data_IF_317796651843
#
_entry.id   IF_317796651843
#
_cell.length_a   1.000
_cell.length_b   1.000
_cell.length_c   1.000
_cell.angle_alpha   90.00
_cell.angle_beta   90.00
_cell.angle_gamma   90.00
#
_symmetry.space_group_name_H-M   'P 1'
#
loop_
_entity.id
_entity.type
_entity.pdbx_description
1 polymer ?
#
# COMPACT_ATOMS: atom_id res chain seq x y z
N UNK A 1 27.22 8.84 -7.47
CA UNK A 1 25.60 8.96 -8.09
C UNK A 1 24.64 7.61 -7.46
N UNK A 2 25.15 6.38 -7.77
CA UNK A 2 24.07 5.65 -7.35
C UNK A 2 24.21 5.35 -5.77
N UNK A 3 24.95 5.19 -5.25
CA UNK A 3 24.99 4.94 -3.46
C UNK A 3 24.25 6.07 -2.98
N UNK A 4 23.87 7.36 -3.46
CA UNK A 4 23.21 8.35 -2.75
C UNK A 4 21.95 8.18 -3.03
N UNK A 5 21.60 7.93 -4.34
CA UNK A 5 20.03 7.31 -4.56
C UNK A 5 19.51 6.39 -3.66
N UNK A 6 20.34 5.27 -3.83
CA UNK A 6 20.05 4.00 -2.89
C UNK A 6 19.88 4.20 -1.33
N UNK A 7 20.64 5.03 -0.48
CA UNK A 7 20.95 5.72 0.55
C UNK A 7 19.19 6.31 0.39
N UNK A 8 18.70 7.30 -0.04
CA UNK A 8 17.72 8.01 -0.40
C UNK A 8 16.48 7.04 0.09
N UNK A 9 16.52 5.98 -1.15
CA UNK A 9 15.31 5.09 -1.40
C UNK A 9 15.30 4.29 0.30
N UNK A 10 16.17 4.08 0.74
CA UNK A 10 16.18 3.15 1.79
C UNK A 10 15.90 3.76 3.31
N UNK A 11 16.01 5.17 3.34
CA UNK A 11 15.82 6.39 4.17
C UNK A 11 14.22 6.77 4.38
N UNK A 12 13.75 6.38 2.99
CA UNK A 12 12.08 6.32 2.39
C UNK A 12 11.39 5.29 3.22
N UNK A 13 12.26 4.01 2.65
CA UNK A 13 11.28 2.82 3.36
C UNK A 13 11.21 2.63 4.95
N UNK A 14 12.38 3.10 5.81
CA UNK A 14 12.86 2.93 7.06
C UNK A 14 11.65 4.24 7.29
N UNK A 15 10.97 5.60 7.29
CA UNK A 15 10.39 6.54 7.07
C UNK A 15 8.49 5.91 7.08
N UNK A 16 8.57 5.00 6.01
CA UNK A 16 7.16 4.28 5.48
C UNK A 16 7.21 2.92 6.38
N UNK A 17 7.89 2.40 7.06
CA UNK A 17 7.76 1.45 8.37
C UNK A 17 7.62 2.11 9.30
N UNK A 18 8.12 3.45 9.68
CA UNK A 18 7.90 4.08 11.14
C UNK A 18 6.15 4.65 11.35
N UNK A 19 5.62 4.88 9.71
CA UNK A 19 4.05 5.22 10.07
C UNK A 19 3.44 4.29 10.06
N UNK A 20 4.13 2.88 9.31
CA UNK A 20 3.13 1.79 9.58
C UNK A 20 2.88 1.40 11.41
N UNK A 21 4.24 1.23 11.88
CA UNK A 21 4.27 1.25 12.98
C UNK A 21 3.16 2.16 14.20
N UNK A 22 3.15 3.01 13.88
CA UNK A 22 2.29 3.97 14.64
C UNK A 22 1.14 4.13 14.38
N UNK A 23 0.60 4.05 12.60
CA UNK A 23 -0.70 4.21 12.33
C UNK A 23 -1.95 3.45 13.01
N UNK A 24 -2.80 3.76 13.43
CA UNK A 24 -3.95 2.17 13.77
C UNK A 24 -4.66 2.22 12.92
N UNK A 25 -5.27 2.83 11.86
CA UNK A 25 -6.16 2.60 10.49
C UNK A 25 -4.88 2.55 9.69
N UNK A 26 -4.91 1.70 8.54
CA UNK A 26 -4.41 1.98 7.09
C UNK A 26 -5.49 1.59 6.00
N UNK A 27 -5.08 2.57 5.60
CA UNK A 27 -6.09 2.99 4.07
C UNK A 27 -5.11 3.15 2.80
N UNK A 28 -5.44 1.69 1.59
CA UNK A 28 -4.56 1.67 0.50
C UNK A 28 -5.93 1.74 -0.87
N UNK A 29 -5.49 2.92 -1.56
CA UNK A 29 -6.73 3.69 -2.59
C UNK A 29 -6.07 3.02 -4.07
N UNK A 30 -6.77 2.30 -5.12
CA UNK A 30 -6.05 2.36 -6.04
C UNK A 30 -7.44 1.49 -7.45
N UNK A 31 -7.27 2.32 -8.41
CA UNK A 31 -8.29 1.63 -9.48
C UNK A 31 -7.68 1.16 -10.63
N UNK A 32 -8.58 0.18 -11.16
CA UNK A 32 -7.85 -1.16 -12.69
C UNK A 32 -7.03 -1.68 -11.71
N UNK A 33 -5.94 -1.60 -12.06
CA UNK A 33 -4.99 -2.54 -12.16
C UNK A 33 -3.94 -2.30 -10.50
N UNK A 34 -3.91 -0.67 -10.54
CA UNK A 34 -3.53 -0.48 -8.77
C UNK A 34 -4.38 -0.44 -7.73
N UNK A 35 -6.14 -0.78 -8.33
CA UNK A 35 -6.91 -1.50 -7.05
C UNK A 35 -6.55 -3.13 -7.00
N UNK A 36 -6.19 -3.56 -7.82
CA UNK A 36 -5.32 -5.07 -7.65
C UNK A 36 -4.62 -4.82 -6.93
N UNK A 37 -3.61 -4.12 -6.96
CA UNK A 37 -2.30 -3.76 -6.43
C UNK A 37 -2.59 -3.39 -4.77
N UNK A 38 -3.20 -2.49 -4.68
CA UNK A 38 -3.83 -2.42 -2.95
C UNK A 38 -4.47 -3.32 -2.44
N UNK A 39 -5.29 -4.20 -3.09
CA UNK A 39 -6.29 -5.20 -2.34
C UNK A 39 -5.22 -6.44 -1.88
N UNK A 40 -4.26 -6.59 -2.96
CA UNK A 40 -2.74 -7.57 -2.40
C UNK A 40 -1.79 -6.94 -1.26
N UNK A 41 -2.14 -5.68 -0.92
CA UNK A 41 -1.14 -5.27 -0.07
C UNK A 41 -2.37 -5.25 1.12
N UNK A 42 -3.53 -4.99 1.37
CA UNK A 42 -4.41 -5.38 2.24
C UNK A 42 -4.06 -6.67 2.88
N UNK A 43 -4.14 -8.03 1.57
CA UNK A 43 -3.98 -9.25 2.59
C UNK A 43 -2.55 -9.48 3.23
N UNK A 44 -1.67 -9.08 2.80
CA UNK A 44 -0.71 -9.54 2.72
C UNK A 44 -0.14 -8.77 4.46
N UNK A 45 -0.76 -7.50 4.44
CA UNK A 45 -0.28 -6.57 5.73
C UNK A 45 -1.48 -7.10 6.65
N UNK A 46 -2.85 -7.43 6.53
CA UNK A 46 -3.64 -7.71 7.77
C UNK A 46 -2.88 -8.96 8.03
N UNK A 47 -2.48 -10.10 7.18
CA UNK A 47 -2.15 -10.97 7.63
C UNK A 47 -0.75 -11.22 8.47
N UNK A 48 -0.19 -9.93 8.88
CA UNK A 48 0.99 -9.24 10.30
C UNK A 48 0.34 -8.86 11.18
N UNK A 49 -0.77 -8.59 11.33
CA UNK A 49 -1.74 -7.98 12.27
C UNK A 49 -2.06 -6.23 11.95
N UNK A 50 -1.49 -5.74 10.64
CA UNK A 50 -1.82 -4.34 10.57
C UNK A 50 -3.52 -4.16 9.85
N UNK A 51 -3.92 -3.74 10.63
CA UNK A 51 -5.36 -2.81 10.52
C UNK A 51 -5.28 -1.82 9.20
N UNK A 52 -5.35 -2.51 8.42
CA UNK A 52 -5.73 -2.11 6.51
C UNK A 52 -7.06 -2.38 5.82
N UNK A 53 -7.48 -1.20 5.63
CA UNK A 53 -8.46 -1.61 4.57
C UNK A 53 -8.02 -1.41 3.02
N UNK A 54 -8.45 -1.77 1.47
CA UNK A 54 -8.27 -1.40 0.08
C UNK A 54 -9.83 -1.12 -0.39
N UNK A 55 -9.52 0.21 -0.98
CA UNK A 55 -10.87 1.13 -1.96
C UNK A 55 -10.71 1.13 -3.10
N UNK A 56 -11.43 0.46 -4.05
CA UNK A 56 -11.19 0.52 -5.58
C UNK A 56 -12.57 1.62 -5.91
N UNK A 57 -13.52 1.59 -5.39
CA UNK A 57 -14.44 2.69 -5.45
C UNK A 57 -14.67 4.08 -5.48
N UNK A 58 -14.87 4.60 -6.34
CA UNK A 58 -14.48 6.37 -6.25
C UNK A 58 -15.49 6.76 -4.90
N UNK A 59 -16.74 6.59 -5.06
CA UNK A 59 -17.63 7.36 -3.99
C UNK A 59 -16.91 7.13 -2.62
N UNK A 60 -16.74 5.67 -2.42
CA UNK A 60 -16.40 5.02 -0.90
C UNK A 60 -14.89 5.65 -0.89
N UNK A 61 -14.44 6.04 -1.89
CA UNK A 61 -13.00 6.96 -1.33
C UNK A 61 -13.16 8.15 -1.01
N UNK A 62 -14.09 8.96 -1.74
CA UNK A 62 -14.20 10.03 -1.33
C UNK A 62 -15.22 10.38 -0.03
N UNK A 63 -15.88 8.97 0.55
CA UNK A 63 -16.71 9.38 1.76
C UNK A 63 -15.46 8.50 3.05
N UNK A 64 -14.54 7.98 2.56
CA UNK A 64 -13.82 7.42 3.31
C UNK A 64 -12.31 8.89 3.47
N UNK A 65 -12.47 9.10 2.73
CA UNK A 65 -11.65 10.75 3.10
C UNK A 65 -11.58 11.26 4.24
N UNK A 66 -13.10 11.75 4.30
CA UNK A 66 -13.68 12.66 5.41
C UNK A 66 -12.81 12.17 7.21
N UNK A 67 -12.87 10.62 7.05
CA UNK A 67 -13.00 9.83 8.22
C UNK A 67 -11.40 10.00 8.70
N UNK A 68 -10.47 10.24 7.93
CA UNK A 68 -8.97 9.86 8.36
C UNK A 68 -8.63 11.12 9.13
N UNK A 69 -7.76 10.80 9.95
CA UNK A 69 -7.38 11.43 11.29
C UNK A 69 -5.15 11.37 11.20
N UNK A 70 -4.65 11.95 12.36
CA UNK A 70 -3.53 11.71 12.81
C UNK A 70 -3.43 10.03 13.06
N UNK A 71 -4.05 9.20 13.11
CA UNK A 71 -3.83 8.20 13.18
C UNK A 71 -3.78 7.15 11.99
N UNK A 72 -4.19 7.68 11.06
CA UNK A 72 -4.72 7.39 9.75
C UNK A 72 -3.35 7.16 9.07
N UNK A 73 -2.80 6.20 8.40
CA UNK A 73 -2.12 6.23 7.11
C UNK A 73 -2.53 5.92 5.73
N UNK A 74 -2.36 6.69 5.21
CA UNK A 74 -3.20 6.38 3.47
C UNK A 74 -2.29 6.29 2.08
N UNK A 75 -2.48 4.99 1.72
CA UNK A 75 -1.78 4.48 0.48
C UNK A 75 -2.51 5.34 -0.88
N UNK A 76 -2.05 6.04 -1.62
CA UNK A 76 -2.68 6.39 -3.10
C UNK A 76 -2.27 5.80 -4.23
N UNK A 77 -2.44 4.51 -4.85
CA UNK A 77 -1.83 3.93 -6.08
C UNK A 77 -2.11 4.17 -7.34
N UNK A 78 -1.47 5.28 -7.57
CA UNK A 78 -1.97 5.65 -9.19
C UNK A 78 -0.43 6.38 -10.17
N UNK A 79 -0.26 5.01 -11.20
CA UNK A 79 1.44 5.42 -11.70
C UNK A 79 0.76 7.08 -12.73
N UNK A 80 -0.11 6.86 -13.23
CA UNK A 80 -0.25 8.51 -14.09
C UNK A 80 0.06 9.52 -12.63
N UNK A 81 -0.29 9.59 -11.68
CA UNK A 81 -0.10 10.53 -10.39
C UNK A 81 -1.55 11.52 -10.67
N UNK A 82 -2.39 11.45 -11.72
CA UNK A 82 -3.48 12.25 -12.19
C UNK A 82 -4.66 11.87 -11.72
N UNK A 83 -5.40 10.76 -11.38
CA UNK A 83 -6.65 10.33 -10.91
C UNK A 83 -7.12 11.21 -9.70
N UNK A 84 -8.07 11.55 -10.15
CA UNK A 84 -9.08 13.14 -9.27
C UNK A 84 -9.24 12.27 -7.71
N UNK A 85 -9.93 11.19 -8.05
CA UNK A 85 -10.38 10.58 -6.82
C UNK A 85 -9.04 10.08 -5.71
N UNK A 86 -8.01 9.33 -6.11
CA UNK A 86 -6.80 9.18 -5.36
C UNK A 86 -6.41 10.59 -4.96
N UNK A 87 -5.99 11.99 -5.77
CA UNK A 87 -5.46 12.91 -5.20
C UNK A 87 -6.56 13.81 -4.45
N UNK A 88 -7.69 13.58 -4.73
CA UNK A 88 -9.26 14.45 -3.21
C UNK A 88 -8.72 13.29 -1.76
N UNK A 89 -8.55 12.28 -2.59
CA UNK A 89 -8.55 11.58 -0.58
C UNK A 89 -7.06 11.55 -0.29
N UNK A 90 -6.02 11.59 -0.73
CA UNK A 90 -4.64 12.22 -0.32
C UNK A 90 -5.00 13.47 0.40
N UNK A 91 -5.20 14.45 -0.31
CA UNK A 91 -5.70 16.11 0.23
C UNK A 91 -6.24 16.06 1.20
N UNK A 92 -7.58 15.05 1.24
CA UNK A 92 -7.93 15.56 2.35
C UNK A 92 -7.78 14.78 3.73
N UNK A 93 -7.33 13.30 3.92
CA UNK A 93 -6.90 12.86 5.03
C UNK A 93 -5.79 13.67 5.21
N UNK A 94 -4.21 14.24 4.15
CA UNK A 94 -3.71 15.38 4.62
C UNK A 94 -3.93 16.69 5.46
N UNK A 95 -4.72 16.59 5.39
CA UNK A 95 -5.81 18.07 5.84
C UNK A 95 -6.04 18.00 7.12
N UNK A 96 -6.70 16.45 7.57
CA UNK A 96 -6.83 15.81 9.04
C UNK A 96 -6.11 15.04 9.74
N UNK A 97 -4.54 15.18 9.08
CA UNK A 97 -3.43 15.01 10.03
C UNK A 97 -3.21 13.93 9.54
N UNK A 98 -3.63 12.83 8.77
CA UNK A 98 -3.23 11.48 8.20
C UNK A 98 -1.86 11.69 7.54
N UNK A 99 -1.11 10.77 7.67
CA UNK A 99 0.60 10.63 6.84
C UNK A 99 -0.17 9.88 5.44
N UNK A 100 -0.11 10.41 4.43
CA UNK A 100 -0.18 10.30 2.96
C UNK A 100 0.85 9.77 1.90
N UNK A 101 0.84 8.74 1.39
CA UNK A 101 1.52 8.40 0.36
C UNK A 101 1.22 7.82 -0.88
N UNK A 102 1.84 8.26 -1.97
CA UNK A 102 1.41 8.57 -3.36
C UNK A 102 2.24 7.36 -4.32
N UNK A 103 2.21 6.34 -4.63
CA UNK A 103 2.70 5.61 -5.73
C UNK A 103 2.62 5.99 -6.96
N UNK A 104 3.49 6.62 -7.51
CA UNK A 104 3.49 6.79 -8.78
C UNK A 104 4.83 6.86 -10.22
N UNK A 105 4.56 6.89 -11.36
CA UNK A 105 5.51 6.93 -12.01
C UNK A 105 5.99 8.64 -12.46
N UNK A 106 5.55 9.80 -11.67
CA UNK A 106 5.51 10.75 -12.15
C UNK A 106 6.20 11.37 -11.27
N UNK A 107 7.15 12.24 -11.59
CA UNK A 107 7.83 13.32 -10.37
C UNK A 107 7.64 14.95 -10.54
N UNK A 108 6.34 15.16 -9.82
CA UNK A 108 5.63 16.60 -9.96
C UNK A 108 6.01 17.42 -8.37
N UNK A 109 6.16 18.27 -8.38
CA UNK A 109 6.65 19.40 -7.26
C UNK A 109 5.37 19.05 -6.71
N UNK A 110 4.41 19.54 -7.22
CA UNK A 110 2.87 19.89 -6.35
C UNK A 110 2.44 18.25 -5.25
N UNK A 111 3.02 17.35 -5.79
CA UNK A 111 2.95 16.24 -4.78
C UNK A 111 3.24 16.88 -3.09
N UNK A 112 4.17 17.18 -2.89
CA UNK A 112 4.64 17.69 -1.66
C UNK A 112 3.64 18.56 -0.85
N UNK A 113 2.53 19.22 -1.97
CA UNK A 113 1.26 19.70 -0.85
C UNK A 113 0.98 19.11 -0.22
N UNK A 114 0.25 18.06 -0.82
CA UNK A 114 -0.61 16.74 -0.05
C UNK A 114 0.09 15.42 0.00
N UNK A 115 1.07 14.96 0.09
CA UNK A 115 1.66 13.90 -0.33
C UNK A 115 2.79 14.01 1.10
N UNK A 116 2.75 12.70 2.37
CA UNK A 116 3.93 13.01 3.21
C UNK A 116 5.08 12.44 2.64
N UNK A 117 5.10 11.16 1.88
CA UNK A 117 5.76 10.74 0.86
C UNK A 117 5.58 10.65 -1.02
N UNK A 118 6.40 10.23 -1.52
CA UNK A 118 6.32 10.34 -2.90
C UNK A 118 6.95 9.17 -3.14
N UNK A 119 6.47 7.79 -3.57
CA UNK A 119 6.95 6.84 -3.96
C UNK A 119 7.27 6.79 -5.44
N UNK A 120 8.23 6.93 -6.00
CA UNK A 120 8.64 6.98 -7.13
C UNK A 120 9.07 5.37 -8.04
N UNK A 121 7.91 4.79 -8.41
CA UNK A 121 7.83 3.91 -9.28
C UNK A 121 8.10 3.77 -10.51
N UNK A 122 8.67 2.12 -11.68
CA UNK A 122 9.19 2.47 -12.50
C UNK A 122 7.93 3.36 -13.25
N UNK A 123 8.03 3.72 -14.77
CA UNK A 123 7.13 3.42 -15.32
C UNK A 123 7.42 2.85 -17.22
N UNK A 124 6.38 1.68 -17.38
CA UNK A 124 6.70 0.62 -18.46
C UNK A 124 5.90 1.21 -19.16
N UNK A 125 5.75 2.74 -20.03
CA UNK A 125 5.59 2.91 -20.98
C UNK A 125 6.78 3.24 -21.61
N UNK A 126 7.69 3.27 -21.56
CA UNK A 126 8.94 3.57 -22.39
C UNK A 126 9.56 2.14 -22.59
N UNK A 127 9.27 1.31 -22.55
CA UNK A 127 9.32 -0.46 -22.83
C UNK A 127 8.04 -0.05 -24.14
N UNK A 128 8.67 -0.72 -25.37
CA UNK A 128 7.85 -0.62 -26.51
C UNK A 128 7.08 -1.89 -26.56
N UNK A 129 6.88 -2.47 -25.68
CA UNK A 129 5.46 -3.81 -25.15
C UNK A 129 5.19 -3.35 -23.83
N UNK A 130 4.64 -2.34 -23.69
CA UNK A 130 4.16 -1.23 -22.41
C UNK A 130 2.33 -2.57 -22.26
N UNK A 131 2.35 -2.47 -23.18
CA UNK A 131 0.98 -4.06 -22.91
C UNK A 131 0.87 -5.60 -22.42
N UNK A 132 2.84 -5.55 -22.39
CA UNK A 132 3.17 -6.85 -22.00
C UNK A 132 2.74 -7.26 -20.60
N UNK A 133 3.36 -6.47 -19.99
CA UNK A 133 3.61 -6.02 -18.43
C UNK A 133 2.87 -5.68 -18.01
N UNK A 134 1.75 -6.39 -16.80
CA UNK A 134 0.76 -5.29 -15.92
C UNK A 134 1.37 -4.07 -15.57
N UNK A 135 0.60 -3.19 -15.41
CA UNK A 135 0.90 -1.72 -15.20
C UNK A 135 1.27 -2.06 -13.30
N UNK A 136 0.86 -2.95 -12.88
CA UNK A 136 0.83 -3.07 -11.21
C UNK A 136 1.82 -3.64 -10.46
N UNK A 137 3.00 -4.04 -11.43
CA UNK A 137 4.14 -4.84 -11.29
C UNK A 137 4.89 -3.87 -10.50
N UNK A 138 5.01 -2.64 -10.79
CA UNK A 138 5.84 -1.90 -10.21
C UNK A 138 5.99 -1.64 -8.59
N UNK A 139 4.24 -1.35 -8.53
CA UNK A 139 3.30 -0.95 -7.38
C UNK A 139 3.90 -2.53 -6.48
N UNK A 140 3.66 -3.95 -7.04
CA UNK A 140 3.74 -4.98 -5.88
C UNK A 140 5.24 -4.99 -5.68
N UNK A 141 6.10 -4.81 -6.52
CA UNK A 141 7.82 -4.71 -5.90
C UNK A 141 8.09 -3.80 -5.02
N UNK A 142 7.34 -2.66 -5.02
CA UNK A 142 7.75 -1.72 -3.74
C UNK A 142 6.62 -2.01 -2.52
N UNK A 143 5.86 -2.60 -2.73
CA UNK A 143 4.88 -3.20 -1.89
C UNK A 143 5.73 -4.04 -1.11
N UNK A 144 6.17 -5.33 -1.72
CA UNK A 144 6.96 -6.07 -1.31
C UNK A 144 8.66 -6.01 -0.45
N UNK A 145 8.42 -4.90 -1.08
CA UNK A 145 10.48 -4.10 -0.30
C UNK A 145 10.03 -3.46 1.19
N UNK A 146 8.69 -2.84 1.46
CA UNK A 146 8.09 -2.27 2.45
C UNK A 146 7.93 -3.51 2.94
N UNK A 147 7.09 -4.39 2.55
CA UNK A 147 6.66 -5.40 3.43
C UNK A 147 8.05 -6.52 4.22
N UNK A 148 9.14 -6.11 3.64
CA UNK A 148 9.99 -7.28 3.89
C UNK A 148 10.89 -6.58 5.22
N UNK A 149 10.48 -5.08 4.84
CA UNK A 149 12.03 -4.41 6.05
C UNK A 149 10.63 -3.93 6.98
N UNK A 150 9.51 -4.20 6.94
CA UNK A 150 8.31 -3.74 8.02
C UNK A 150 8.63 -5.30 8.64
N UNK A 151 8.37 -6.62 8.37
CA UNK A 151 8.42 -7.55 9.08
C UNK A 151 9.61 -7.86 9.57
N UNK A 152 10.65 -7.47 9.38
CA UNK A 152 12.38 -7.62 9.99
C UNK A 152 12.54 -6.94 11.23
N UNK A 153 11.48 -5.93 11.07
CA UNK A 153 11.97 -4.65 12.71
C UNK A 153 10.95 -5.63 13.64
N UNK A 154 9.80 -6.89 13.70
CA UNK A 154 9.44 -7.71 15.21
C UNK A 154 8.98 -8.92 14.45
N UNK A 155 10.29 -9.34 13.65
CA UNK A 155 9.75 -11.35 12.72
C UNK A 155 9.08 -11.79 13.36
N UNK A 156 9.55 -11.94 14.56
CA UNK A 156 9.10 -13.53 15.71
C UNK A 156 7.41 -12.89 15.86
N UNK A 157 7.15 -11.92 16.50
CA UNK A 157 5.96 -11.78 16.41
C UNK A 157 4.94 -11.62 14.76
N UNK A 158 5.09 -10.83 13.92
CA UNK A 158 4.99 -10.74 12.42
C UNK A 158 4.30 -12.46 12.06
N UNK A 159 5.90 -13.13 12.12
CA UNK A 159 5.27 -14.53 11.65
C UNK A 159 4.35 -15.78 12.36
N UNK A 160 4.43 -15.27 14.09
CA UNK A 160 3.17 -15.75 14.35
C UNK A 160 1.75 -15.31 14.35
N UNK A 161 2.05 -14.03 13.63
CA UNK A 161 0.61 -13.44 13.19
C UNK A 161 0.23 -14.58 11.63
N UNK A 162 0.72 -13.94 11.01
CA UNK A 162 1.24 -15.40 9.61
C UNK A 162 0.86 -16.27 10.24
N UNK A 163 1.53 -17.25 10.58
CA UNK A 163 0.61 -18.62 10.94
C UNK A 163 -0.44 -18.83 11.35
N UNK A 164 -0.70 -17.98 12.10
CA UNK A 164 -2.45 -18.13 12.92
C UNK A 164 -3.35 -17.85 11.88
N UNK A 165 -3.12 -16.87 10.55
CA UNK A 165 -3.66 -16.38 9.38
C UNK A 165 -4.13 -17.68 8.59
N UNK A 166 -2.80 -18.90 8.83
CA UNK A 166 -2.74 -20.02 7.28
C UNK A 166 -3.74 -20.58 7.99
N UNK A 167 -3.37 -21.16 9.32
CA UNK A 167 -4.34 -22.24 9.98
C UNK A 167 -5.81 -22.07 10.28
N UNK A 168 -6.20 -20.48 10.14
CA UNK A 168 -7.69 -20.27 10.30
C UNK A 168 -8.11 -20.89 8.77
N UNK A 169 -7.25 -20.89 7.88
CA UNK A 169 -7.86 -21.08 6.45
C UNK A 169 -8.19 -22.50 6.42
N UNK A 170 -6.63 -23.64 7.35
CA UNK A 170 -6.36 -24.76 7.12
C UNK A 170 -7.74 -25.42 7.74
N UNK A 171 -7.95 -24.97 9.14
CA UNK A 171 -9.44 -25.74 9.40
C UNK A 171 -10.69 -25.47 8.85
N UNK A 172 -10.82 -24.32 8.15
CA UNK A 172 -12.11 -24.69 7.48
C UNK A 172 -12.26 -25.84 6.54
N UNK A 173 -11.07 -25.93 5.80
CA UNK A 173 -11.31 -26.98 4.77
C UNK A 173 -11.22 -28.68 5.42
N UNK A 174 -10.32 -28.21 6.62
CA UNK A 174 -10.43 -30.13 7.02
C UNK A 174 -12.23 -30.53 7.39
N UNK A 175 -12.98 -29.32 8.02
CA UNK A 175 -14.24 -29.76 8.38
C UNK A 175 -15.00 -29.58 7.12
N UNK A 176 -14.94 -29.19 6.26
CA UNK A 176 -15.38 -29.45 4.65
C UNK A 176 -15.38 -30.45 4.11
N UNK A 177 -14.19 -31.65 4.92
CA UNK A 177 -13.72 -32.42 3.84
C UNK A 177 -14.36 -34.14 5.10
N UNK A 178 -15.35 -33.76 6.05
CA UNK A 178 -15.47 -34.53 7.04
C UNK A 178 -17.06 -34.77 6.59
N UNK A 179 -17.60 -33.51 6.22
CA UNK A 179 -19.25 -33.56 5.75
C UNK A 179 -19.23 -34.46 4.41
N UNK A 180 -18.27 -34.94 4.05
CA UNK A 180 -18.24 -35.79 2.79
C UNK A 180 -17.97 -37.08 2.64
N UNK A 181 -18.16 -37.83 4.00
CA UNK A 181 -17.92 -39.05 4.33
C UNK A 181 -19.09 -39.41 5.17
#
# INVERSE_FOLDING_TARGET
MERSSENATEKQIERIGNYLNKAKKVLVCGKGSSGLAAKEMEIRFMRIGVDVDSITDTDLMRMRAVFQDEDSLVFGFSIGGQKEEIIFLLKEAKKRGAKTILFTANNRDDYKEFCTEVVLVPSLLHLNHGNVISPQFPILIMTDIIYSYYVERDETKKKILHERTLQACLLYTSDAADDLT
#
